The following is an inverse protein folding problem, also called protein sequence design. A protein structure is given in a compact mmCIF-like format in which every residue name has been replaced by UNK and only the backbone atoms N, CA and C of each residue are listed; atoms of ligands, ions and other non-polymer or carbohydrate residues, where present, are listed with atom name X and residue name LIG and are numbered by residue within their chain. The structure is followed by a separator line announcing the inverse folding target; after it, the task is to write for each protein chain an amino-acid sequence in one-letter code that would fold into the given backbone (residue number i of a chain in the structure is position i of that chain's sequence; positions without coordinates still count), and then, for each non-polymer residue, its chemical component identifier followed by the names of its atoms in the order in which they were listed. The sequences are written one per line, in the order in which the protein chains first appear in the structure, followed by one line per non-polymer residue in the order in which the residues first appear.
data_IF_190334762561
#
_entry.id   IF_190334762561
#
_cell.length_a   1.000
_cell.length_b   1.000
_cell.length_c   1.000
_cell.angle_alpha   90.00
_cell.angle_beta   90.00
_cell.angle_gamma   90.00
#
_symmetry.space_group_name_H-M   'P 1'
#
loop_
_entity.id
_entity.type
_entity.pdbx_description
1 polymer ?
#
# COMPACT_ATOMS: atom_id res chain seq x y z
N UNK A 1 -23.36 24.66 -1.48
CA UNK A 1 -23.90 23.36 -1.96
C UNK A 1 -24.80 23.37 -3.47
N UNK A 2 -25.03 24.51 -4.07
CA UNK A 2 -25.39 24.61 -5.23
C UNK A 2 -24.80 24.41 -6.62
N UNK A 3 -23.67 24.16 -6.72
CA UNK A 3 -23.08 24.27 -7.80
C UNK A 3 -23.08 22.99 -8.68
N UNK A 4 -23.78 21.65 -7.75
CA UNK A 4 -23.88 20.34 -8.11
C UNK A 4 -25.05 19.99 -9.31
N UNK A 5 -26.08 20.68 -8.89
CA UNK A 5 -27.52 20.59 -9.28
C UNK A 5 -27.57 20.79 -10.86
N UNK A 6 -27.19 22.24 -11.39
CA UNK A 6 -27.41 22.50 -12.60
C UNK A 6 -26.21 21.51 -13.29
N UNK A 7 -25.03 21.13 -13.29
CA UNK A 7 -24.52 20.75 -14.14
C UNK A 7 -25.13 19.36 -14.20
N UNK A 8 -25.55 18.35 -13.57
CA UNK A 8 -26.52 17.49 -13.47
C UNK A 8 -27.47 17.49 -14.50
N UNK A 9 -28.27 18.49 -14.33
CA UNK A 9 -28.98 18.78 -15.19
C UNK A 9 -28.50 18.75 -16.76
N UNK A 10 -27.40 19.44 -16.91
CA UNK A 10 -27.54 19.69 -18.03
C UNK A 10 -26.20 18.39 -18.81
N UNK A 11 -25.71 17.45 -17.73
CA UNK A 11 -25.47 16.18 -18.24
C UNK A 11 -26.59 15.19 -18.66
N UNK A 12 -27.41 15.39 -17.72
CA UNK A 12 -29.08 14.59 -18.27
C UNK A 12 -29.83 14.83 -19.47
N UNK A 13 -29.26 16.24 -20.10
CA UNK A 13 -30.23 16.81 -21.42
C UNK A 13 -29.28 16.22 -22.44
N UNK A 14 -28.01 16.46 -22.23
CA UNK A 14 -27.39 15.94 -22.70
C UNK A 14 -27.17 14.23 -22.96
N UNK A 15 -27.48 13.68 -22.13
CA UNK A 15 -27.69 11.89 -22.50
C UNK A 15 -29.25 11.94 -23.13
N UNK A 16 -29.90 12.54 -22.79
CA UNK A 16 -31.25 12.36 -23.29
C UNK A 16 -30.80 12.73 -25.07
N UNK A 17 -30.59 13.52 -25.51
CA UNK A 17 -30.35 13.80 -26.85
C UNK A 17 -29.56 13.25 -27.24
N UNK A 18 -28.44 12.13 -26.92
CA UNK A 18 -27.95 10.89 -27.44
C UNK A 18 -28.47 10.00 -27.21
N UNK A 19 -29.52 9.42 -26.45
CA UNK A 19 -30.64 8.55 -26.53
C UNK A 19 -31.32 8.48 -27.32
N UNK A 20 -32.15 9.63 -27.54
CA UNK A 20 -33.03 10.41 -28.78
C UNK A 20 -32.62 9.76 -30.25
N UNK A 21 -31.02 9.97 -30.39
CA UNK A 21 -30.55 9.81 -31.37
C UNK A 21 -29.96 8.22 -32.08
N UNK A 22 -29.03 7.64 -30.93
CA UNK A 22 -28.96 6.67 -30.68
C UNK A 22 -30.06 5.40 -30.13
N UNK A 23 -31.02 5.47 -29.47
CA UNK A 23 -31.36 4.57 -28.59
C UNK A 23 -30.80 4.25 -27.34
N UNK A 24 -29.75 4.30 -27.32
CA UNK A 24 -28.80 4.24 -25.94
C UNK A 24 -27.71 4.87 -25.75
N UNK A 25 -27.16 5.43 -24.80
CA UNK A 25 -25.60 5.86 -24.46
C UNK A 25 -24.97 4.66 -24.62
N UNK A 26 -25.26 3.82 -24.89
CA UNK A 26 -23.88 2.87 -25.24
C UNK A 26 -23.50 2.19 -26.33
N UNK A 27 -24.59 2.26 -27.35
CA UNK A 27 -24.30 2.90 -28.74
C UNK A 27 -24.05 3.36 -29.42
N UNK A 28 -23.55 5.15 -28.61
CA UNK A 28 -23.16 6.17 -28.98
C UNK A 28 -21.68 6.38 -29.66
N UNK A 29 -21.50 6.43 -30.98
CA UNK A 29 -19.82 6.53 -31.53
C UNK A 29 -19.68 7.39 -30.90
N UNK A 30 -17.96 7.15 -30.81
CA UNK A 30 -17.22 7.90 -29.50
C UNK A 30 -16.61 9.03 -30.16
N UNK A 31 -16.65 9.62 -31.29
CA UNK A 31 -16.66 10.54 -32.32
C UNK A 31 -17.83 11.61 -32.02
N UNK A 32 -18.88 11.52 -31.36
CA UNK A 32 -20.05 11.82 -31.49
C UNK A 32 -19.62 13.36 -30.38
N UNK A 33 -19.74 14.48 -30.87
CA UNK A 33 -19.33 15.90 -30.08
C UNK A 33 -20.19 15.91 -28.77
N UNK A 34 -21.53 15.07 -28.58
CA UNK A 34 -22.44 15.28 -27.45
C UNK A 34 -21.53 14.08 -26.55
N UNK A 35 -21.43 13.04 -27.30
CA UNK A 35 -20.69 11.96 -26.60
C UNK A 35 -19.15 12.76 -25.44
N UNK A 36 -18.48 13.59 -26.25
CA UNK A 36 -17.00 14.11 -25.68
C UNK A 36 -17.23 14.62 -25.00
N UNK A 37 -18.51 15.58 -25.10
CA UNK A 37 -18.89 16.56 -23.66
C UNK A 37 -19.35 15.95 -22.76
N UNK A 38 -20.36 15.31 -22.69
CA UNK A 38 -21.37 13.79 -21.87
C UNK A 38 -19.37 13.51 -20.95
N UNK A 39 -18.70 12.53 -21.28
CA UNK A 39 -17.43 12.21 -21.21
C UNK A 39 -16.02 13.18 -20.28
N UNK A 40 -16.53 14.28 -20.98
CA UNK A 40 -15.51 15.78 -20.31
C UNK A 40 -16.05 16.00 -19.16
N UNK A 41 -17.88 16.36 -18.97
CA UNK A 41 -18.52 16.38 -17.86
C UNK A 41 -18.14 15.45 -16.64
N UNK A 42 -18.53 14.42 -17.21
CA UNK A 42 -18.38 12.80 -16.48
C UNK A 42 -16.92 12.72 -16.00
N UNK A 43 -15.98 13.33 -16.71
CA UNK A 43 -14.63 12.93 -16.74
C UNK A 43 -14.49 11.34 -16.96
N UNK A 44 -15.27 10.71 -18.06
CA UNK A 44 -15.00 9.47 -18.94
C UNK A 44 -14.52 9.33 -20.18
N UNK A 45 -13.01 9.62 -19.80
CA UNK A 45 -12.08 9.44 -20.61
C UNK A 45 -11.12 10.57 -20.54
N UNK A 46 -10.09 10.11 -20.02
CA UNK A 46 -8.68 10.27 -19.99
C UNK A 46 -8.07 9.87 -18.68
N UNK A 47 -7.71 8.48 -19.18
CA UNK A 47 -6.54 7.87 -18.64
C UNK A 47 -5.69 6.57 -19.76
N UNK A 48 -4.75 6.52 -20.32
CA UNK A 48 -4.65 5.28 -20.83
C UNK A 48 -4.45 3.99 -20.66
N UNK A 49 -4.55 4.11 -19.37
CA UNK A 49 -4.53 2.86 -18.28
C UNK A 49 -5.57 2.95 -17.58
N UNK A 50 -6.61 3.23 -17.97
CA UNK A 50 -7.87 2.70 -17.14
C UNK A 50 -8.29 2.94 -15.61
N UNK A 51 -6.99 3.78 -14.89
CA UNK A 51 -7.08 4.17 -13.92
C UNK A 51 -7.94 5.28 -13.55
N UNK A 52 -9.52 5.23 -12.95
CA UNK A 52 -10.15 6.26 -12.72
C UNK A 52 -9.69 7.20 -11.53
N UNK A 53 -8.71 7.17 -11.52
CA UNK A 53 -7.81 7.67 -9.66
C UNK A 53 -7.31 8.81 -10.04
N UNK A 54 -7.17 9.80 -9.39
CA UNK A 54 -6.09 10.86 -9.37
C UNK A 54 -4.92 10.76 -9.18
N UNK A 55 -3.83 11.49 -9.98
CA UNK A 55 -2.30 11.73 -9.75
C UNK A 55 -2.15 11.91 -8.14
N UNK A 56 -2.84 12.42 -7.81
CA UNK A 56 -2.77 12.93 -6.14
C UNK A 56 -3.25 12.20 -5.14
N UNK A 57 -3.68 11.07 -5.47
CA UNK A 57 -4.73 9.86 -4.70
C UNK A 57 -3.48 8.83 -4.89
N UNK A 58 -2.94 8.35 -6.47
CA UNK A 58 -2.06 7.90 -6.79
C UNK A 58 -0.32 7.82 -5.54
N UNK A 59 -0.08 9.28 -5.72
CA UNK A 59 0.73 9.68 -4.99
C UNK A 59 0.65 9.30 -3.57
N UNK A 60 -0.68 9.60 -2.77
CA UNK A 60 -0.69 9.12 -1.24
C UNK A 60 -0.83 7.95 -1.31
N UNK A 61 -1.34 6.69 -2.20
CA UNK A 61 -1.24 5.04 -2.20
C UNK A 61 0.25 5.42 -1.83
N UNK A 62 0.94 5.42 -3.07
CA UNK A 62 2.10 4.64 -3.09
C UNK A 62 3.36 5.35 -1.83
N UNK A 63 2.53 6.26 -1.46
CA UNK A 63 3.95 6.75 0.02
C UNK A 63 3.47 5.86 1.36
N UNK A 64 1.80 5.27 1.23
CA UNK A 64 1.37 4.48 2.14
C UNK A 64 2.48 3.49 2.21
N UNK A 65 1.73 2.76 0.82
CA UNK A 65 2.46 1.63 0.50
C UNK A 65 3.93 1.39 1.18
N UNK A 66 4.88 2.68 0.70
CA UNK A 66 6.49 2.70 0.53
C UNK A 66 6.48 2.72 2.34
N UNK A 67 5.44 3.09 3.30
CA UNK A 67 5.47 3.78 4.55
C UNK A 67 5.19 2.05 5.36
N UNK A 68 4.92 0.96 4.42
CA UNK A 68 4.30 -0.33 5.19
C UNK A 68 3.07 -0.57 5.54
N UNK A 69 1.81 0.57 5.17
CA UNK A 69 0.62 0.69 6.06
C UNK A 69 0.22 -0.95 4.73
N UNK A 70 -0.99 -1.69 5.23
CA UNK A 70 -1.91 -2.16 4.83
C UNK A 70 -2.53 -1.89 4.37
N UNK A 71 -3.01 -2.46 3.11
CA UNK A 71 -3.93 -2.37 2.28
C UNK A 71 -5.53 -1.80 2.46
N UNK A 72 -5.96 -2.48 3.58
CA UNK A 72 -6.79 -2.52 4.05
C UNK A 72 -7.37 -0.67 4.90
N UNK A 73 -6.08 -0.43 5.95
CA UNK A 73 -5.33 1.11 5.88
C UNK A 73 -5.73 1.81 5.07
N UNK A 74 -5.13 1.32 3.91
CA UNK A 74 -4.61 2.46 2.48
C UNK A 74 -6.69 2.58 1.79
N UNK A 75 -7.40 1.67 1.79
CA UNK A 75 -8.45 1.74 1.74
C UNK A 75 -9.36 2.79 1.94
N UNK A 76 -9.32 2.66 3.61
CA UNK A 76 -9.93 3.82 4.55
C UNK A 76 -9.21 5.07 4.49
N UNK A 77 -8.09 5.63 4.11
CA UNK A 77 -7.34 6.49 4.47
C UNK A 77 -7.26 7.30 2.79
N UNK A 78 -6.99 6.42 1.82
CA UNK A 78 -7.70 7.19 0.63
C UNK A 78 -8.79 7.36 0.25
N UNK A 79 -9.93 6.79 0.93
CA UNK A 79 -10.87 6.60 0.12
C UNK A 79 -11.22 5.62 -1.51
N UNK A 80 -10.63 4.60 -1.67
CA UNK A 80 -10.26 3.82 -3.03
C UNK A 80 -10.37 2.54 -2.91
N UNK A 81 -10.71 1.64 -3.83
CA UNK A 81 -10.89 0.42 -3.88
C UNK A 81 -9.61 -0.63 -3.92
N UNK A 82 -10.14 -1.81 -2.92
CA UNK A 82 -8.89 -2.48 -2.93
C UNK A 82 -8.52 -2.77 -4.96
N UNK A 83 -8.82 -3.25 -5.47
CA UNK A 83 -8.73 -3.13 -6.90
C UNK A 83 -7.82 -2.10 -7.73
N UNK A 84 -8.42 -0.81 -7.58
CA UNK A 84 -7.17 0.35 -8.01
C UNK A 84 -6.33 0.45 -6.67
N UNK A 85 -6.10 0.02 -5.98
CA UNK A 85 -4.81 0.27 -5.04
C UNK A 85 -4.02 -0.86 -5.42
N UNK A 86 -4.81 -2.00 -5.77
CA UNK A 86 -3.27 -3.34 -6.81
C UNK A 86 -3.06 -2.28 -8.30
N UNK A 87 -4.15 -1.99 -8.80
CA UNK A 87 -3.47 -1.52 -9.39
C UNK A 87 -2.62 -0.58 -10.16
N UNK A 88 -2.51 0.58 -9.12
CA UNK A 88 -1.56 1.59 -8.98
C UNK A 88 -0.29 0.66 -8.18
N UNK A 89 -0.18 -0.05 -7.30
CA UNK A 89 1.00 -0.88 -6.77
C UNK A 89 2.19 -1.53 -8.35
N UNK A 90 0.94 -2.01 -8.82
CA UNK A 90 1.58 -3.46 -10.12
C UNK A 90 2.23 -1.95 -11.29
N UNK A 91 1.69 -0.81 -11.85
CA UNK A 91 1.83 0.31 -12.43
C UNK A 91 3.10 0.69 -11.83
N UNK A 92 3.37 1.19 -10.56
CA UNK A 92 4.63 1.72 -10.04
C UNK A 92 5.70 0.50 -9.68
N UNK A 93 5.78 -0.69 -10.16
CA UNK A 93 6.44 -1.50 -9.77
C UNK A 93 7.02 -1.78 -8.07
N UNK A 94 5.89 -1.14 -7.64
CA UNK A 94 6.53 -1.12 -6.35
C UNK A 94 5.74 -2.79 -5.43
N UNK A 95 6.00 -3.35 -4.67
CA UNK A 95 5.84 -4.11 -3.68
C UNK A 95 4.98 -3.71 -2.13
N UNK A 96 4.49 -4.35 -1.12
CA UNK A 96 3.80 -4.32 -0.26
C UNK A 96 5.02 -4.83 0.70
N UNK A 97 5.03 -3.79 1.70
CA UNK A 97 6.13 -4.16 2.88
C UNK A 97 5.45 -4.72 4.09
N UNK A 98 5.86 -6.36 4.12
CA UNK A 98 4.86 -6.63 5.13
C UNK A 98 5.15 -6.31 7.32
N UNK A 99 4.38 -6.35 7.29
CA UNK A 99 4.47 -5.45 8.67
C UNK A 99 5.44 -6.71 9.92
N UNK A 100 5.74 -6.25 10.53
CA UNK A 100 6.92 -6.95 11.63
C UNK A 100 5.87 -7.58 12.14
N UNK A 101 6.06 -8.92 12.90
CA UNK A 101 4.98 -9.14 14.12
C UNK A 101 5.82 -9.08 15.50
N UNK A 102 7.11 -9.00 15.61
CA UNK A 102 8.18 -9.50 16.66
C UNK A 102 8.76 -7.94 16.97
N UNK A 103 9.57 -7.99 18.32
CA UNK A 103 10.68 -6.90 18.42
C UNK A 103 11.83 -7.73 19.51
N UNK A 104 12.77 -8.00 19.06
CA UNK A 104 13.59 -8.40 20.25
C UNK A 104 14.67 -7.19 20.06
N UNK A 105 15.50 -7.22 21.66
CA UNK A 105 15.80 -6.53 22.33
C UNK A 105 16.57 -6.44 23.47
N UNK A 106 17.51 -5.85 23.59
CA UNK A 106 18.56 -6.05 25.15
C UNK A 106 18.93 -4.70 25.36
N UNK A 107 18.92 -4.35 26.38
CA UNK A 107 19.54 -2.89 26.85
C UNK A 107 21.38 -3.30 26.28
N UNK A 108 21.97 -1.79 26.07
CA UNK A 108 23.23 -1.84 25.46
C UNK A 108 23.29 -2.71 24.49
N UNK A 109 22.43 -2.84 23.84
CA UNK A 109 22.15 -3.71 22.60
C UNK A 109 21.05 -3.10 21.11
N UNK A 110 21.22 -3.41 20.26
CA UNK A 110 20.34 -2.85 19.00
C UNK A 110 18.95 -3.61 19.41
N UNK A 111 17.83 -2.56 18.19
CA UNK A 111 16.26 -3.29 18.93
C UNK A 111 16.10 -3.87 17.44
N UNK A 112 15.89 -4.98 17.47
CA UNK A 112 15.52 -5.87 16.22
C UNK A 112 14.20 -6.13 15.44
N UNK A 113 12.93 -5.79 14.65
CA UNK A 113 12.11 -6.19 14.07
C UNK A 113 12.26 -7.10 13.42
N UNK A 114 11.19 -8.39 13.43
CA UNK A 114 11.06 -9.45 12.81
C UNK A 114 9.85 -9.68 12.58
N UNK A 115 9.71 -10.65 11.69
CA UNK A 115 8.40 -11.48 10.52
C UNK A 115 8.25 -12.92 11.48
N UNK A 116 9.18 -13.44 11.50
CA UNK A 116 9.16 -14.74 12.18
C UNK A 116 10.01 -15.41 13.17
N UNK A 117 9.83 -15.76 14.49
CA UNK A 117 10.90 -16.09 15.54
C UNK A 117 11.57 -17.20 14.64
N UNK A 118 11.13 -17.89 14.31
CA UNK A 118 11.75 -19.51 14.02
C UNK A 118 12.73 -19.33 12.66
N UNK A 119 12.53 -18.16 12.10
CA UNK A 119 13.46 -17.67 10.64
C UNK A 119 14.35 -17.09 10.85
N UNK A 120 14.19 -16.08 12.11
CA UNK A 120 14.50 -14.92 12.08
C UNK A 120 15.69 -14.24 13.11
N UNK A 121 15.52 -15.60 13.84
CA UNK A 121 15.79 -15.17 15.69
C UNK A 121 17.48 -16.09 14.98
N UNK A 122 17.65 -17.22 14.32
CA UNK A 122 18.99 -17.63 14.27
C UNK A 122 19.71 -16.77 13.31
N UNK A 123 19.61 -16.11 12.31
CA UNK A 123 20.09 -14.92 12.08
C UNK A 123 20.46 -13.99 12.52
N UNK A 124 20.27 -13.61 13.62
CA UNK A 124 20.57 -12.28 14.32
C UNK A 124 21.41 -12.90 15.23
N UNK A 125 21.18 -14.13 15.98
CA UNK A 125 22.80 -14.87 16.30
C UNK A 125 24.09 -15.84 16.02
N UNK A 126 23.76 -15.83 14.53
CA UNK A 126 24.73 -17.15 13.79
C UNK A 126 24.66 -18.20 14.46
N UNK A 127 23.27 -18.86 14.84
CA UNK A 127 23.04 -19.90 15.86
C UNK A 127 22.16 -20.88 15.08
N UNK A 128 22.19 -22.23 14.64
CA UNK A 128 21.56 -23.23 14.59
C UNK A 128 20.22 -23.63 15.46
N UNK A 129 19.47 -22.53 15.51
CA UNK A 129 18.22 -22.94 16.02
C UNK A 129 17.13 -23.45 15.44
N UNK A 130 16.61 -24.24 15.32
CA UNK A 130 15.53 -25.37 14.88
C UNK A 130 14.25 -25.41 15.42
N UNK A 131 13.89 -24.72 16.15
CA UNK A 131 12.54 -25.27 17.22
C UNK A 131 12.28 -24.05 17.89
N UNK A 132 10.74 -23.73 18.15
CA UNK A 132 10.67 -22.67 19.51
C UNK A 132 11.11 -23.20 20.79
N UNK A 133 11.00 -24.00 21.10
CA UNK A 133 11.56 -24.62 22.79
C UNK A 133 13.39 -24.20 22.82
N UNK A 134 13.96 -24.77 21.94
CA UNK A 134 15.28 -24.08 21.85
C UNK A 134 15.70 -22.45 21.66
N UNK A 135 14.63 -21.64 21.04
CA UNK A 135 14.71 -20.28 20.65
C UNK A 135 14.26 -19.43 21.83
N UNK A 136 13.47 -19.91 22.82
CA UNK A 136 13.01 -19.63 23.42
C UNK A 136 13.59 -19.68 24.77
N UNK A 137 14.41 -21.04 24.96
CA UNK A 137 15.47 -21.15 25.89
C UNK A 137 16.39 -20.06 25.67
N UNK A 138 17.66 -19.94 24.57
CA UNK A 138 18.37 -19.19 24.09
C UNK A 138 18.23 -17.83 24.79
N UNK A 139 16.75 -17.13 24.34
CA UNK A 139 16.60 -15.87 24.72
C UNK A 139 16.53 -15.47 26.08
N UNK A 140 15.56 -16.04 26.57
CA UNK A 140 15.92 -16.40 28.24
C UNK A 140 17.54 -16.33 28.79
N UNK A 141 17.99 -17.22 28.61
CA UNK A 141 19.67 -17.82 29.03
C UNK A 141 20.61 -16.60 28.61
N UNK A 142 20.46 -16.10 27.34
CA UNK A 142 20.80 -14.44 26.86
C UNK A 142 20.40 -13.02 27.44
N UNK A 143 19.30 -13.27 28.30
CA UNK A 143 18.85 -12.24 29.24
C UNK A 143 17.88 -11.30 27.46
N UNK A 144 17.87 -11.68 26.73
CA UNK A 144 16.95 -10.83 25.73
C UNK A 144 15.29 -10.82 25.80
N UNK A 145 14.54 -9.63 25.40
CA UNK A 145 13.48 -9.50 25.37
C UNK A 145 12.53 -9.86 24.19
N UNK A 146 11.85 -10.47 24.35
CA UNK A 146 10.85 -10.79 22.74
C UNK A 146 9.55 -10.09 23.31
N UNK A 147 9.23 -9.01 22.22
CA UNK A 147 7.95 -8.60 22.66
C UNK A 147 7.28 -8.96 20.77
N UNK A 148 5.39 -9.52 21.13
CA UNK A 148 4.66 -9.83 20.17
C UNK A 148 4.00 -8.21 19.83
N UNK A 149 4.30 -7.43 18.93
CA UNK A 149 3.87 -6.24 18.54
C UNK A 149 4.34 -6.01 16.53
N UNK A 150 2.38 -5.62 16.43
CA UNK A 150 2.45 -5.70 14.74
C UNK A 150 3.28 -4.31 14.52
N UNK A 151 4.31 -4.16 13.63
CA UNK A 151 4.53 -3.08 13.37
C UNK A 151 5.04 -2.61 12.35
N UNK A 152 4.65 -1.47 11.30
CA UNK A 152 5.16 -1.35 10.07
C UNK A 152 6.26 -0.30 10.15
N UNK A 153 6.77 -0.59 8.85
CA UNK A 153 8.09 0.26 8.45
C UNK A 153 8.70 2.05 8.99
N UNK A 154 7.20 2.49 9.00
CA UNK A 154 7.33 4.19 8.92
C UNK A 154 7.72 4.17 10.99
N UNK A 155 7.04 2.93 11.44
CA UNK A 155 7.04 2.78 13.07
C UNK A 155 8.44 2.34 13.43
N UNK A 156 9.39 1.73 13.07
CA UNK A 156 10.65 1.59 13.23
C UNK A 156 11.67 2.71 13.13
N UNK A 157 12.39 2.54 14.48
CA UNK A 157 12.85 3.67 14.95
C UNK A 157 14.05 4.04 13.94
N UNK A 158 14.87 4.76 13.19
CA UNK A 158 15.94 4.96 12.83
C UNK A 158 17.51 4.42 14.08
N UNK A 159 18.23 3.90 13.51
CA UNK A 159 18.97 3.28 14.30
C UNK A 159 18.59 1.90 14.87
N UNK A 160 17.49 1.20 14.55
CA UNK A 160 16.91 -0.08 14.49
C UNK A 160 17.46 -1.00 13.36
N UNK A 161 17.27 -2.21 13.70
CA UNK A 161 17.67 -3.25 12.80
C UNK A 161 16.29 -3.93 12.41
N UNK A 162 15.78 -4.38 11.17
CA UNK A 162 15.24 -5.07 10.60
C UNK A 162 15.06 -6.35 9.43
N UNK A 163 14.70 -7.35 9.87
CA UNK A 163 14.48 -8.40 8.54
C UNK A 163 14.51 -7.76 7.40
N UNK A 164 15.36 -8.07 6.43
CA UNK A 164 14.76 -8.23 4.60
C UNK A 164 13.40 -9.35 4.03
N UNK A 165 13.50 -8.60 3.20
CA UNK A 165 11.96 -8.83 2.26
C UNK A 165 11.59 -10.63 2.61
N UNK A 166 13.11 -11.15 1.90
CA UNK A 166 13.37 -12.41 1.61
C UNK A 166 13.86 -13.53 3.09
N UNK A 167 14.06 -12.49 4.20
CA UNK A 167 14.32 -13.41 5.27
C UNK A 167 16.15 -13.65 5.46
N UNK A 168 16.81 -13.48 4.43
CA UNK A 168 18.32 -13.56 4.52
C UNK A 168 19.19 -12.91 5.50
N UNK A 169 18.79 -11.49 5.80
CA UNK A 169 19.51 -10.54 6.48
C UNK A 169 18.83 -9.34 7.44
N UNK A 170 19.63 -9.15 8.40
CA UNK A 170 19.56 -7.93 9.54
C UNK A 170 19.97 -6.76 8.59
N UNK A 171 19.09 -5.55 8.42
CA UNK A 171 19.67 -4.40 7.32
C UNK A 171 19.37 -3.45 8.88
N UNK A 172 20.30 -2.74 8.69
CA UNK A 172 20.09 -1.27 9.68
C UNK A 172 19.52 -0.12 9.33
N UNK A 173 18.42 0.41 10.09
CA UNK A 173 17.75 1.74 9.64
C UNK A 173 18.40 2.58 9.44
N UNK A 174 19.06 3.35 8.56
CA UNK A 174 19.87 4.99 8.42
C UNK A 174 18.48 5.51 8.33
N UNK A 175 17.44 5.47 6.98
CA UNK A 175 16.70 6.60 6.82
C UNK A 175 15.48 5.83 6.43
N UNK A 176 14.17 6.59 6.72
CA UNK A 176 12.79 6.29 6.07
C UNK A 176 12.57 5.58 4.85
N UNK A 177 13.72 5.71 4.03
CA UNK A 177 13.55 4.70 2.62
C UNK A 177 13.85 3.35 2.83
N UNK A 178 12.73 2.28 2.49
CA UNK A 178 12.75 0.94 2.75
C UNK A 178 13.02 0.44 1.61
N UNK A 179 14.61 -0.08 1.60
CA UNK A 179 15.11 -1.28 0.72
C UNK A 179 15.30 0.14 -0.78
N UNK A 180 15.96 1.24 -0.75
CA UNK A 180 16.66 1.80 -1.68
C UNK A 180 17.21 0.82 -2.14
N UNK A 181 16.86 0.22 -3.49
CA UNK A 181 18.03 -0.72 -4.46
C UNK A 181 18.80 0.22 -4.96
#
# INVERSE_FOLDING_TARGET
MKRRKGQWNHVMSLIRRVENKYGSIRDTPETDPTWKEIAKLCTIGSNPHGLKVSAKKQAAVLQKVKQGYTKTYIRGNCHICEANIDRIVVAAGVQFIQPFSYVLYKEGKGTYFLRSKLRDIPLIFDQRLSNMPAINKYIKENHWNLRCKRTIWKNIPIGSYYISQDHERFIHKKDDNYLSN
#
